data_IF_777643215975
#
_entry.id   IF_777643215975
#
_cell.length_a   1.000
_cell.length_b   1.000
_cell.length_c   1.000
_cell.angle_alpha   90.00
_cell.angle_beta   90.00
_cell.angle_gamma   90.00
#
_symmetry.space_group_name_H-M   'P 1'
#
loop_
_entity.id
_entity.type
_entity.pdbx_description
1 polymer ?
#
# COMPACT_ATOMS: atom_id res chain seq x y z
N UNK A 1 -2.35 27.05 -41.28
CA UNK A 1 -3.23 25.77 -40.52
C UNK A 1 -2.83 24.61 -40.57
N UNK A 2 -2.41 23.76 -41.80
CA UNK A 2 -1.91 22.54 -41.52
C UNK A 2 -1.08 21.85 -40.58
N UNK A 3 0.21 23.03 -40.01
CA UNK A 3 0.90 23.19 -38.83
C UNK A 3 0.25 22.65 -37.34
N UNK A 4 -1.38 23.59 -37.11
CA UNK A 4 -2.15 23.81 -36.04
C UNK A 4 -2.53 22.17 -35.93
N UNK A 5 -3.17 21.75 -36.90
CA UNK A 5 -3.81 20.58 -37.12
C UNK A 5 -2.89 19.10 -36.86
N UNK A 6 -1.63 19.51 -37.34
CA UNK A 6 -0.38 18.67 -37.09
C UNK A 6 0.05 18.38 -35.08
N UNK A 7 0.01 19.61 -34.69
CA UNK A 7 0.05 19.84 -33.34
C UNK A 7 -1.01 19.12 -32.20
N UNK A 8 -2.51 19.54 -32.76
CA UNK A 8 -3.21 19.32 -31.98
C UNK A 8 -3.76 17.53 -32.02
N UNK A 9 -2.89 17.09 -33.30
CA UNK A 9 -3.38 15.46 -33.40
C UNK A 9 -2.11 15.21 -32.74
N UNK A 10 -0.88 15.83 -32.46
CA UNK A 10 -0.17 15.34 -31.74
C UNK A 10 -0.06 14.66 -30.00
N UNK A 11 -0.90 16.20 -29.34
CA UNK A 11 -1.63 16.69 -28.04
C UNK A 11 -2.50 15.87 -28.07
N UNK A 12 -3.63 14.89 -29.25
CA UNK A 12 -4.28 14.34 -28.68
C UNK A 12 -3.99 12.80 -28.24
N UNK A 13 -2.28 12.49 -29.46
CA UNK A 13 -2.26 11.31 -29.40
C UNK A 13 -1.65 11.34 -28.23
N UNK A 14 -0.92 11.79 -27.07
CA UNK A 14 -0.02 12.08 -26.01
C UNK A 14 -1.05 12.32 -24.93
N UNK A 15 -2.37 12.55 -25.31
CA UNK A 15 -3.42 11.96 -24.56
C UNK A 15 -4.20 10.50 -24.36
N UNK A 16 -3.81 10.29 -25.16
CA UNK A 16 -4.36 8.66 -25.67
C UNK A 16 -3.20 7.89 -25.36
N UNK A 17 -1.76 8.08 -24.94
CA UNK A 17 -1.15 7.69 -24.58
C UNK A 17 -0.54 7.43 -23.07
N UNK A 18 -1.88 7.96 -22.47
CA UNK A 18 -1.74 8.28 -20.66
C UNK A 18 -1.99 6.69 -20.13
N UNK A 19 -0.92 5.51 -20.19
CA UNK A 19 -0.85 4.36 -19.52
C UNK A 19 -2.21 3.71 -19.21
N UNK A 20 -2.22 2.57 -20.02
CA UNK A 20 -3.02 1.53 -19.72
C UNK A 20 -1.83 0.96 -18.52
N UNK A 21 -1.85 1.26 -17.51
CA UNK A 21 -1.24 0.72 -16.15
C UNK A 21 -1.99 -0.43 -16.28
N UNK A 22 -1.70 -1.88 -16.67
CA UNK A 22 -2.59 -2.88 -16.22
C UNK A 22 -2.22 -2.67 -14.09
N UNK A 23 -3.70 -2.01 -14.13
CA UNK A 23 -3.97 -2.04 -12.69
C UNK A 23 -3.93 -3.39 -12.15
N UNK A 24 -3.08 -4.37 -12.27
CA UNK A 24 -3.45 -5.90 -11.09
C UNK A 24 -4.74 -5.90 -10.63
N UNK A 25 -5.81 -6.29 -10.93
CA UNK A 25 -7.18 -6.43 -10.10
C UNK A 25 -7.06 -6.84 -8.70
N UNK A 26 -6.74 -6.65 -8.00
CA UNK A 26 -7.09 -7.12 -6.47
C UNK A 26 -7.58 -7.98 -6.63
N UNK A 27 -7.16 -9.42 -5.82
CA UNK A 27 -8.38 -10.19 -5.32
C UNK A 27 -9.64 -10.04 -4.39
N UNK A 28 -10.53 -10.51 -3.96
CA UNK A 28 -11.19 -10.31 -3.42
C UNK A 28 -10.99 -10.66 -1.81
N UNK A 29 -9.86 -11.49 -2.12
CA UNK A 29 -9.70 -11.88 -0.57
C UNK A 29 -8.61 -11.16 0.02
N UNK A 30 -7.52 -10.51 -1.09
CA UNK A 30 -6.70 -9.24 -0.30
C UNK A 30 -7.57 -8.49 -0.21
N UNK A 31 -8.72 -7.84 -0.76
CA UNK A 31 -10.01 -6.96 0.16
C UNK A 31 -10.05 -6.78 1.34
N UNK A 32 -10.95 -8.55 1.41
CA UNK A 32 -11.04 -9.01 2.43
C UNK A 32 -10.09 -8.96 3.59
N UNK A 33 -8.84 -9.28 3.23
CA UNK A 33 -7.92 -9.37 4.52
C UNK A 33 -7.54 -7.87 4.50
N UNK A 34 -7.17 -6.80 3.75
CA UNK A 34 -6.57 -5.29 3.84
C UNK A 34 -7.76 -5.01 4.96
N UNK A 35 -8.99 -5.21 4.84
CA UNK A 35 -10.67 -4.73 5.84
C UNK A 35 -10.27 -5.12 7.03
N UNK A 36 -10.00 -6.06 7.22
CA UNK A 36 -9.57 -6.71 8.73
C UNK A 36 -9.06 -6.50 9.50
N UNK A 37 -7.98 -5.93 8.65
CA UNK A 37 -6.42 -5.49 9.46
C UNK A 37 -6.97 -4.24 9.60
N UNK A 38 -7.23 -3.25 9.18
CA UNK A 38 -7.60 -1.84 9.11
C UNK A 38 -8.52 -1.72 10.16
N UNK A 39 -9.66 -2.59 10.46
CA UNK A 39 -10.83 -2.73 11.13
C UNK A 39 -9.99 -3.07 12.47
N UNK A 40 -9.21 -3.83 12.69
CA UNK A 40 -8.16 -4.10 13.91
C UNK A 40 -7.31 -3.01 14.39
N UNK A 41 -6.86 -2.66 12.92
CA UNK A 41 -6.33 -1.34 13.50
C UNK A 41 -6.57 0.24 14.14
N UNK A 42 -8.26 -0.04 13.84
CA UNK A 42 -9.00 0.93 14.27
C UNK A 42 -9.21 0.59 15.67
N UNK A 43 -9.51 -0.28 15.70
CA UNK A 43 -9.85 -0.72 17.25
C UNK A 43 -8.98 -1.19 17.88
N UNK A 44 -7.66 -1.16 17.74
CA UNK A 44 -6.44 -0.73 18.64
C UNK A 44 -5.96 0.22 19.10
N UNK A 45 -6.32 1.43 18.09
CA UNK A 45 -6.01 2.86 18.21
C UNK A 45 -6.64 3.31 19.05
N UNK A 46 -8.08 2.71 19.01
CA UNK A 46 -9.27 3.61 19.83
C UNK A 46 -9.16 2.84 21.44
N UNK A 47 -8.63 1.73 21.25
CA UNK A 47 -8.53 1.02 22.72
C UNK A 47 -6.90 1.33 23.73
N UNK A 48 -6.40 1.75 22.99
CA UNK A 48 -4.55 2.16 23.10
C UNK A 48 -4.44 3.70 22.86
N UNK A 49 -5.10 4.25 22.46
CA UNK A 49 -5.16 5.72 22.41
C UNK A 49 -3.85 6.11 21.36
N UNK A 50 -4.03 5.43 20.24
CA UNK A 50 -2.81 5.57 19.32
C UNK A 50 -3.58 6.69 18.45
N UNK A 51 -2.62 7.67 18.39
CA UNK A 51 -2.84 8.88 17.57
C UNK A 51 -2.70 9.23 15.92
N UNK A 52 -1.44 8.26 15.98
CA UNK A 52 -1.29 8.15 14.22
C UNK A 52 -1.24 7.14 13.85
N UNK A 53 -2.21 6.14 14.34
CA UNK A 53 -2.47 5.10 12.90
C UNK A 53 -2.72 4.76 11.84
N UNK A 54 -1.76 4.38 11.07
CA UNK A 54 -2.20 4.72 9.41
C UNK A 54 -2.82 3.38 9.05
N UNK A 55 -4.08 3.98 8.03
CA UNK A 55 -4.72 2.90 7.01
C UNK A 55 -3.84 2.18 6.07
N UNK A 56 -3.73 0.83 6.58
CA UNK A 56 -3.06 0.01 4.92
C UNK A 56 -4.49 0.10 3.70
N UNK A 57 -3.02 0.63 2.84
CA UNK A 57 -3.50 0.20 0.87
C UNK A 57 -2.96 -0.72 0.57
N UNK A 58 -3.81 -1.55 -0.19
CA UNK A 58 -3.01 -2.34 -0.89
C UNK A 58 -2.09 -1.68 -2.12
N UNK A 59 -0.83 -2.85 -2.18
CA UNK A 59 0.27 -2.42 -2.76
C UNK A 59 0.46 -4.07 -3.13
N UNK A 60 0.26 -3.58 -4.75
CA UNK A 60 0.24 -5.28 -5.97
C UNK A 60 2.03 -5.01 -5.74
N UNK A 61 2.96 -5.12 -5.21
CA UNK A 61 4.75 -5.38 -5.35
C UNK A 61 4.44 -6.17 -4.48
N UNK A 62 4.03 -5.67 -2.95
CA UNK A 62 3.94 -6.63 -2.26
C UNK A 62 3.14 -7.93 -2.12
N UNK A 63 2.12 -7.67 -2.68
CA UNK A 63 1.25 -8.70 -3.63
C UNK A 63 1.89 -9.48 -3.67
N UNK A 64 2.64 -9.34 -5.14
CA UNK A 64 3.91 -10.27 -6.26
C UNK A 64 4.92 -10.58 -5.27
N UNK A 65 5.46 -9.70 -4.40
CA UNK A 65 6.58 -10.60 -3.42
C UNK A 65 5.89 -11.62 -2.89
N UNK A 66 4.74 -11.56 -1.98
CA UNK A 66 4.01 -12.66 -1.42
C UNK A 66 3.75 -13.59 -2.01
N UNK A 67 3.56 -13.83 -3.61
CA UNK A 67 3.21 -14.69 -4.38
C UNK A 67 4.17 -15.62 -4.71
N UNK A 68 5.47 -14.57 -4.64
CA UNK A 68 6.82 -15.88 -4.78
C UNK A 68 6.93 -16.52 -3.96
N UNK A 69 7.04 -16.06 -2.36
CA UNK A 69 7.17 -16.93 -1.43
C UNK A 69 6.00 -17.81 -1.27
N UNK A 70 4.99 -18.30 -1.86
CA UNK A 70 3.84 -19.22 -1.39
C UNK A 70 4.14 -20.16 -2.37
N UNK A 71 5.33 -20.81 -2.23
CA UNK A 71 6.01 -21.97 -2.47
C UNK A 71 6.88 -22.45 -1.22
N UNK A 72 6.48 -21.96 0.40
CA UNK A 72 7.60 -22.25 1.48
C UNK A 72 8.22 -21.57 1.86
N UNK A 73 8.46 -20.50 0.58
CA UNK A 73 9.99 -19.52 0.83
C UNK A 73 9.54 -18.17 1.60
N UNK A 74 9.33 -17.90 2.62
CA UNK A 74 8.89 -16.84 3.24
C UNK A 74 9.70 -16.23 4.09
N UNK A 75 10.38 -15.19 4.15
CA UNK A 75 11.28 -14.54 4.34
C UNK A 75 10.71 -12.78 4.41
N UNK A 76 11.44 -12.08 5.44
CA UNK A 76 11.40 -11.07 5.85
C UNK A 76 12.34 -10.36 4.57
N UNK A 77 11.84 -8.60 4.95
CA UNK A 77 12.35 -8.03 3.73
C UNK A 77 12.83 -6.72 4.68
N UNK A 78 13.61 -6.48 3.70
CA UNK A 78 14.40 -4.69 4.51
C UNK A 78 13.55 -3.53 4.62
N UNK A 79 11.90 -3.88 3.82
CA UNK A 79 11.41 -3.02 3.87
C UNK A 79 9.64 -3.66 3.87
N UNK A 80 9.80 -4.79 4.64
CA UNK A 80 8.19 -5.34 4.59
C UNK A 80 8.96 -6.18 5.84
N UNK A 81 7.56 -6.47 7.04
CA UNK A 81 7.39 -7.34 7.57
C UNK A 81 6.35 -9.00 7.16
N UNK A 82 6.70 -9.86 7.27
CA UNK A 82 5.71 -11.28 7.45
C UNK A 82 4.40 -11.08 8.32
N UNK A 83 3.40 -11.38 7.53
CA UNK A 83 2.11 -11.83 8.82
C UNK A 83 1.76 -13.06 7.97
N UNK A 84 2.09 -14.19 9.01
CA UNK A 84 1.40 -15.81 8.39
C UNK A 84 0.14 -15.54 9.01
N UNK A 85 -0.86 -16.21 7.88
CA UNK A 85 -2.08 -16.76 8.34
C UNK A 85 -2.26 -18.43 8.33
N UNK A 86 -2.35 -18.85 9.79
CA UNK A 86 -2.27 -20.36 10.10
C UNK A 86 -3.20 -20.55 10.62
N UNK A 87 -3.58 -21.83 10.59
CA UNK A 87 -4.49 -22.90 11.53
C UNK A 87 -4.08 -22.81 13.06
N UNK A 88 -2.52 -22.24 13.35
CA UNK A 88 -2.49 -21.89 14.49
C UNK A 88 -3.02 -20.31 15.39
N UNK A 89 -3.67 -20.50 16.79
CA UNK A 89 -4.01 -19.49 17.22
C UNK A 89 -2.99 -18.60 17.65
N UNK A 90 -1.57 -18.87 17.85
CA UNK A 90 -0.61 -18.00 18.25
C UNK A 90 0.24 -17.23 17.37
N UNK A 91 0.28 -18.11 16.23
CA UNK A 91 0.92 -17.33 14.95
C UNK A 91 -0.10 -15.89 14.42
N UNK A 92 -1.17 -16.78 14.38
CA UNK A 92 -2.47 -16.05 14.37
C UNK A 92 -2.40 -14.07 15.36
N UNK A 93 -1.78 -14.94 16.65
CA UNK A 93 -1.87 -13.85 17.32
C UNK A 93 -0.60 -12.85 16.96
N UNK A 94 0.52 -13.66 16.95
CA UNK A 94 1.77 -12.57 15.93
C UNK A 94 1.47 -11.67 14.95
N UNK A 95 0.62 -12.37 14.13
CA UNK A 95 0.47 -11.96 13.49
C UNK A 95 -0.44 -10.87 13.34
N UNK A 96 -1.26 -10.71 14.28
CA UNK A 96 -2.29 -9.37 14.72
C UNK A 96 -1.23 -8.44 15.30
N UNK A 97 -0.12 -8.56 16.41
CA UNK A 97 0.35 -7.60 16.72
C UNK A 97 1.39 -6.75 15.67
N UNK A 98 2.13 -7.62 14.10
CA UNK A 98 2.67 -7.07 13.59
C UNK A 98 1.90 -6.37 12.59
N UNK A 99 0.16 -6.39 12.46
CA UNK A 99 -0.70 -5.35 11.92
C UNK A 99 -1.01 -4.03 12.68
N UNK A 100 -0.26 -4.05 13.72
CA UNK A 100 -0.76 -3.00 14.76
C UNK A 100 0.54 -2.02 14.64
N UNK A 101 1.18 -2.46 13.78
CA UNK A 101 2.67 -1.06 14.37
C UNK A 101 1.83 0.17 13.56
N UNK A 102 1.83 1.20 14.06
CA UNK A 102 1.07 2.39 13.17
C UNK A 102 1.91 2.93 12.31
N UNK A 103 2.93 2.95 11.98
CA UNK A 103 4.03 3.30 11.16
C UNK A 103 3.81 2.72 9.28
N UNK A 104 3.22 1.23 9.40
CA UNK A 104 2.57 0.58 8.12
C UNK A 104 1.72 0.95 7.75
N UNK A 105 1.83 1.29 6.10
CA UNK A 105 0.57 1.91 5.20
C UNK A 105 0.32 1.24 3.97
N UNK A 106 1.12 -0.06 3.93
CA UNK A 106 0.58 -0.75 2.48
C UNK A 106 0.90 -2.22 3.32
N UNK A 107 0.07 -2.74 2.01
CA UNK A 107 -0.15 -4.39 2.69
C UNK A 107 -0.25 -5.08 0.99
N UNK A 108 0.21 -6.46 0.96
CA UNK A 108 0.12 -7.52 0.24
C UNK A 108 0.00 -8.72 0.33
N UNK A 109 -1.02 -9.58 -0.22
CA UNK A 109 -1.06 -10.73 0.54
C UNK A 109 -1.41 -12.08 -0.82
N UNK A 110 -0.88 -13.31 -0.67
CA UNK A 110 -1.09 -14.73 -1.33
C UNK A 110 -1.28 -15.38 -0.44
N UNK A 111 -2.05 -16.54 -1.52
CA UNK A 111 -2.81 -17.71 -0.23
C UNK A 111 -0.93 -18.94 -0.58
N UNK A 112 -1.12 -19.48 0.09
CA UNK A 112 0.42 -20.89 -0.30
C UNK A 112 -0.33 -21.43 -1.65
N UNK A 113 0.70 -21.59 -2.58
CA UNK A 113 0.15 -22.35 -3.95
C UNK A 113 0.40 -24.02 -3.61
N UNK A 114 1.24 -24.66 -2.16
CA UNK A 114 1.33 -26.06 -1.45
C UNK A 114 0.96 -25.68 -0.29
N UNK A 115 0.87 -27.29 0.42
CA UNK A 115 1.01 -27.02 1.91
C UNK A 115 2.46 -26.83 2.46
N UNK A 116 2.40 -25.72 3.62
CA UNK A 116 3.83 -25.40 4.16
C UNK A 116 3.89 -25.40 5.25
N UNK A 117 4.60 -26.44 5.95
CA UNK A 117 4.55 -26.31 6.96
C UNK A 117 5.77 -26.24 7.83
N UNK A 118 5.19 -25.59 8.70
CA UNK A 118 6.74 -24.65 9.48
C UNK A 118 6.42 -25.19 11.01
N UNK A 119 7.59 -25.95 11.93
CA UNK A 119 7.30 -26.08 13.39
C UNK A 119 6.00 -26.97 13.60
N UNK A 120 5.08 -27.86 12.47
CA UNK A 120 4.42 -28.85 13.01
C UNK A 120 2.71 -27.60 12.26
N UNK A 121 3.08 -26.21 12.41
CA UNK A 121 2.13 -25.33 12.02
C UNK A 121 1.51 -25.50 10.29
N UNK A 122 0.51 -25.07 9.93
CA UNK A 122 0.12 -25.33 8.20
C UNK A 122 -0.32 -23.66 8.15
N UNK A 123 0.86 -22.68 7.14
CA UNK A 123 0.48 -21.72 6.55
C UNK A 123 -0.11 -22.30 5.57
N UNK A 124 -1.35 -21.33 5.84
CA UNK A 124 -2.79 -20.71 4.63
C UNK A 124 -2.79 -19.67 3.39
N UNK A 125 -1.61 -19.03 4.38
CA UNK A 125 -1.27 -17.57 3.43
C UNK A 125 -0.23 -16.34 4.16
N UNK A 126 0.28 -16.01 3.22
CA UNK A 126 0.88 -14.76 3.68
C UNK A 126 0.75 -13.37 3.13
N UNK A 127 0.52 -12.65 4.03
CA UNK A 127 0.48 -11.08 4.26
C UNK A 127 1.60 -10.52 4.09
N UNK A 128 2.36 -9.14 3.57
CA UNK A 128 3.34 -8.63 3.46
C UNK A 128 3.11 -7.29 3.81
N UNK A 129 3.55 -6.24 4.89
CA UNK A 129 3.23 -5.41 5.53
C UNK A 129 4.36 -4.26 5.58
N UNK A 130 4.33 -2.88 4.74
CA UNK A 130 5.08 -2.40 4.94
C UNK A 130 5.23 -0.43 4.62
N UNK A 131 5.97 -0.26 5.19
CA UNK A 131 7.38 -0.22 4.53
C UNK A 131 8.56 -0.56 5.68
N UNK A 132 7.95 -0.68 7.00
CA UNK A 132 9.09 -0.78 7.69
C UNK A 132 9.18 -2.15 7.79
N UNK A 133 10.54 -2.95 7.98
CA UNK A 133 11.06 -4.40 8.39
C UNK A 133 10.49 -4.41 9.89
N UNK A 134 10.42 -4.28 10.40
CA UNK A 134 10.29 -4.02 12.49
C UNK A 134 9.27 -2.91 13.00
N UNK A 135 8.67 -3.42 13.88
CA UNK A 135 7.77 -2.13 14.32
C UNK A 135 8.72 -1.79 15.75
N UNK A 136 8.59 -0.40 16.15
CA UNK A 136 8.93 0.15 17.57
C UNK A 136 8.23 0.53 18.56
N UNK A 137 8.61 0.63 19.42
CA UNK A 137 7.55 1.24 20.79
C UNK A 137 7.73 2.78 20.59
N UNK A 138 8.79 3.26 20.09
CA UNK A 138 8.82 4.77 20.08
C UNK A 138 7.72 4.86 18.91
N UNK A 139 7.54 4.36 17.61
CA UNK A 139 6.39 4.43 16.86
C UNK A 139 4.78 5.20 17.44
N UNK A 140 4.70 4.59 18.07
CA UNK A 140 3.54 4.92 19.17
C UNK A 140 3.32 5.98 19.56
N UNK A 141 2.34 6.86 18.98
CA UNK A 141 2.02 8.06 19.70
C UNK A 141 0.92 8.18 20.30
N UNK A 142 1.05 8.24 21.61
CA UNK A 142 -0.48 8.82 22.68
C UNK A 142 -1.65 9.68 22.31
N UNK A 143 -2.49 9.57 22.21
CA UNK A 143 -3.25 10.55 21.92
C UNK A 143 -4.76 10.04 21.22
N UNK A 144 -6.04 10.92 20.93
CA UNK A 144 -7.05 10.70 20.43
C UNK A 144 -6.85 10.15 19.01
N UNK A 145 -7.08 8.50 18.74
CA UNK A 145 -7.23 8.19 17.67
C UNK A 145 -7.54 9.31 16.64
N UNK A 146 -5.78 8.97 15.43
CA UNK A 146 -5.87 9.89 14.38
C UNK A 146 -6.01 11.46 14.80
N UNK A 147 -5.69 11.93 15.92
CA UNK A 147 -5.17 13.14 16.23
C UNK A 147 -3.74 13.93 15.82
N UNK A 148 -3.18 12.49 15.97
CA UNK A 148 -1.43 13.42 15.20
C UNK A 148 -1.21 12.32 13.84
N UNK A 149 -2.28 12.54 12.87
CA UNK A 149 -1.84 12.03 11.72
C UNK A 149 -1.13 13.12 11.00
N UNK A 150 -0.02 13.00 10.17
CA UNK A 150 0.45 14.33 9.34
C UNK A 150 -0.11 14.26 8.15
N UNK A 151 -0.81 13.57 7.45
CA UNK A 151 -1.63 13.61 6.21
C UNK A 151 -2.73 14.08 6.79
N UNK A 152 -3.75 14.00 7.67
CA UNK A 152 -5.11 13.89 8.18
C UNK A 152 -5.63 12.83 8.06
N UNK A 153 -6.88 12.35 8.15
CA UNK A 153 -7.34 11.44 8.41
C UNK A 153 -8.11 10.52 6.98
N UNK A 154 -8.35 9.45 7.10
CA UNK A 154 -9.35 8.75 6.30
C UNK A 154 -10.83 8.85 6.79
N UNK A 155 -11.46 8.40 5.73
CA UNK A 155 -13.23 8.60 6.70
C UNK A 155 -13.02 7.37 7.84
N UNK A 156 -12.24 5.81 8.14
CA UNK A 156 -12.07 5.29 8.78
C UNK A 156 -11.73 6.01 10.06
N UNK A 157 -11.22 6.88 10.17
CA UNK A 157 -10.65 7.91 11.21
C UNK A 157 -8.94 7.46 11.61
N UNK A 158 -8.23 6.83 10.40
CA UNK A 158 -6.95 6.45 10.50
C UNK A 158 -6.13 7.50 9.66
N UNK A 159 -4.61 6.95 9.80
CA UNK A 159 -4.34 8.47 9.56
C UNK A 159 -3.34 7.94 7.76
N UNK A 160 -3.61 8.97 6.96
CA UNK A 160 -3.75 9.01 5.70
C UNK A 160 -1.55 8.65 5.25
N UNK A 161 -1.83 7.98 4.18
CA UNK A 161 -0.13 7.67 4.23
C UNK A 161 0.41 8.91 3.33
N UNK A 162 1.73 9.19 3.24
CA UNK A 162 1.89 10.84 2.35
C UNK A 162 2.02 10.45 1.18
N UNK A 163 1.15 11.31 0.51
CA UNK A 163 0.98 11.33 -1.46
C UNK A 163 2.20 11.45 -1.51
N UNK A 164 3.17 10.93 -2.40
CA UNK A 164 4.25 11.69 -3.21
C UNK A 164 3.49 11.99 -4.22
N UNK A 165 4.22 13.45 -3.98
CA UNK A 165 3.77 14.41 -5.38
C UNK A 165 4.37 13.53 -6.29
N UNK A 166 3.71 12.81 -7.12
CA UNK A 166 4.11 12.61 -8.59
C UNK A 166 5.11 13.75 -9.07
N UNK A 167 6.39 13.59 -9.13
CA UNK A 167 7.42 14.42 -10.37
C UNK A 167 6.99 15.39 -10.82
N UNK A 168 7.58 16.46 -10.39
CA UNK A 168 7.94 17.79 -11.13
C UNK A 168 7.96 17.91 -12.72
N UNK A 169 8.15 16.74 -13.20
CA UNK A 169 8.59 16.61 -14.72
C UNK A 169 7.03 16.61 -15.87
N UNK A 170 5.97 16.55 -14.73
CA UNK A 170 4.63 16.57 -15.41
C UNK A 170 4.34 17.83 -15.70
N UNK A 171 4.28 18.89 -14.68
CA UNK A 171 4.44 20.63 -14.55
C UNK A 171 5.36 21.12 -15.51
N UNK A 172 6.20 20.43 -15.74
CA UNK A 172 7.56 21.15 -16.87
C UNK A 172 6.89 21.35 -18.28
N UNK A 173 6.49 19.82 -18.57
CA UNK A 173 6.22 19.43 -20.24
C UNK A 173 5.08 20.30 -20.16
N UNK A 174 3.65 20.32 -19.45
CA UNK A 174 2.74 21.32 -19.57
C UNK A 174 3.24 22.57 -19.79
N UNK A 175 4.03 23.32 -19.07
CA UNK A 175 4.36 24.80 -18.95
C UNK A 175 5.07 24.84 -20.76
N UNK A 176 6.18 24.09 -21.11
CA UNK A 176 7.00 24.08 -22.04
C UNK A 176 5.96 23.91 -23.64
N UNK A 177 5.19 23.21 -22.99
CA UNK A 177 4.21 23.06 -24.81
C UNK A 177 3.41 24.18 -24.80
N UNK A 178 2.79 25.01 -23.65
CA UNK A 178 1.91 26.18 -23.79
C UNK A 178 2.74 26.69 -24.24
N UNK A 179 4.16 27.57 -23.84
CA UNK A 179 4.92 28.70 -24.54
C UNK A 179 5.28 28.54 -26.07
N UNK A 180 5.48 26.87 -26.14
CA UNK A 180 5.33 26.88 -27.88
C UNK A 180 4.80 27.03 -28.51
N UNK A 181 3.04 26.52 -28.48
CA UNK A 181 1.65 27.49 -28.79
C UNK A 181 1.54 29.10 -28.52
N UNK A 182 2.12 29.70 -27.88
CA UNK A 182 1.88 31.31 -27.81
C UNK A 182 3.20 31.59 -28.22
N UNK A 183 4.56 31.13 -28.70
CA UNK A 183 5.39 31.67 -29.34
C UNK A 183 5.06 31.41 -31.22
N UNK A 184 4.09 30.48 -31.67
CA UNK A 184 3.94 30.20 -32.98
C UNK A 184 2.50 31.60 -33.18
N UNK A 185 2.27 32.25 -32.67
CA UNK A 185 0.94 33.17 -33.04
C UNK A 185 1.79 34.43 -33.39
#
# INVERSE_FOLDING_TARGET
MLLRLSILAALLFVLSVHSTAIVKRQSSDTQQAISAFNDARKQFAEQNQVANMHELSYDGDLESKAKSMANCDVKPGSDYMVIGSTDSQELNVASGVTATFPLQTRMGCAKMSKQCVENGVTLLGVCLIGPHSQGSKSDYKQGAPGSQCPNGKTSSGLCKTSSSIFSSFAILTIVFALNLMFSMN
#
